data_IF_935235035106
#
_entry.id   IF_935235035106
#
_cell.length_a   1.000
_cell.length_b   1.000
_cell.length_c   1.000
_cell.angle_alpha   90.00
_cell.angle_beta   90.00
_cell.angle_gamma   90.00
#
_symmetry.space_group_name_H-M   'P 1'
#
loop_
_entity.id
_entity.type
_entity.pdbx_description
1 polymer ?
#
# COMPACT_ATOMS: atom_id res chain seq x y z
N UNK A 1 1.45 8.83 -10.88
CA UNK A 1 1.87 7.57 -9.94
C UNK A 1 1.08 7.92 -8.74
N UNK A 2 0.40 6.78 -7.86
CA UNK A 2 -0.43 6.67 -6.97
C UNK A 2 0.23 5.40 -5.82
N UNK A 3 0.56 6.12 -4.81
CA UNK A 3 1.43 4.52 -3.72
C UNK A 3 0.25 4.49 -2.44
N UNK A 4 -0.41 3.45 -2.16
CA UNK A 4 -1.31 3.17 -1.51
C UNK A 4 -1.16 2.08 -0.75
N UNK A 5 -0.98 2.50 0.68
CA UNK A 5 -0.82 0.88 1.80
C UNK A 5 -2.39 1.15 2.41
N UNK A 6 -2.49 0.00 2.50
CA UNK A 6 -3.63 -0.70 3.54
C UNK A 6 -3.05 -1.67 4.26
N UNK A 7 -3.71 -1.11 5.64
CA UNK A 7 -3.22 -2.13 6.76
C UNK A 7 -4.04 -2.42 7.48
N UNK A 8 -4.05 -3.35 8.43
CA UNK A 8 -4.93 -3.67 9.39
C UNK A 8 -4.54 -5.47 9.58
N UNK A 9 -5.35 -5.66 11.17
CA UNK A 9 -4.96 -7.26 11.41
C UNK A 9 -5.13 -8.26 10.21
N UNK A 10 -4.87 -9.66 10.71
CA UNK A 10 -5.89 -10.76 9.60
C UNK A 10 -7.12 -10.88 9.96
N UNK A 11 -7.66 -11.07 8.54
CA UNK A 11 -8.92 -10.96 8.91
C UNK A 11 -9.89 -9.58 8.53
N UNK A 12 -9.25 -8.70 8.69
CA UNK A 12 -10.13 -7.34 8.71
C UNK A 12 -10.22 -6.89 7.33
N UNK A 13 -10.58 -7.98 6.29
CA UNK A 13 -10.84 -7.70 4.94
C UNK A 13 -10.33 -6.83 4.14
N UNK A 14 -8.83 -7.16 3.95
CA UNK A 14 -8.06 -6.65 3.55
C UNK A 14 -8.19 -6.55 1.68
N UNK A 15 -8.29 -7.91 1.58
CA UNK A 15 -8.24 -8.39 0.48
C UNK A 15 -9.37 -8.42 -0.44
N UNK A 16 -10.81 -8.12 0.64
CA UNK A 16 -11.90 -7.67 -0.09
C UNK A 16 -12.14 -6.43 -0.62
N UNK A 17 -11.43 -5.39 0.30
CA UNK A 17 -11.25 -4.07 -0.02
C UNK A 17 -10.13 -3.86 -1.36
N UNK A 18 -9.16 -4.76 -1.51
CA UNK A 18 -8.10 -4.34 -2.75
C UNK A 18 -9.14 -4.43 -3.91
N UNK A 19 -9.67 -6.07 -3.63
CA UNK A 19 -10.89 -6.19 -5.03
C UNK A 19 -11.50 -5.03 -5.29
N UNK A 20 -12.53 -4.58 -4.26
CA UNK A 20 -13.50 -3.42 -4.51
C UNK A 20 -12.45 -2.16 -5.18
N UNK A 21 -10.98 -1.71 -4.93
CA UNK A 21 -10.98 -0.80 -5.26
C UNK A 21 -9.76 -0.65 -6.53
N UNK A 22 -9.31 -2.06 -6.66
CA UNK A 22 -8.91 -2.68 -8.01
C UNK A 22 -10.18 -2.63 -8.54
N UNK A 23 -11.43 -2.71 -8.55
CA UNK A 23 -12.78 -3.29 -9.30
C UNK A 23 -12.66 -1.76 -10.60
N UNK A 24 -12.62 -2.40 -11.72
CA UNK A 24 -12.82 -1.47 -12.78
C UNK A 24 -10.74 -1.16 -13.41
N UNK A 25 -10.24 -1.16 -12.60
CA UNK A 25 -8.64 -0.77 -13.01
C UNK A 25 -8.11 -1.75 -14.33
N UNK A 26 -8.02 -1.34 -15.41
CA UNK A 26 -7.42 -2.05 -16.64
C UNK A 26 -5.75 -2.42 -16.16
N UNK A 27 -5.50 -3.42 -16.97
CA UNK A 27 -4.42 -4.25 -17.13
C UNK A 27 -3.50 -3.74 -15.20
N UNK A 28 -4.27 -4.96 -13.97
CA UNK A 28 -3.76 -4.81 -12.70
C UNK A 28 -2.93 -6.24 -12.51
N UNK A 29 -1.99 -6.39 -11.82
CA UNK A 29 -0.87 -7.23 -11.61
C UNK A 29 -0.92 -7.84 -9.82
N UNK A 30 -1.31 -8.89 -9.79
CA UNK A 30 -1.08 -9.31 -7.87
C UNK A 30 0.26 -9.75 -8.36
N UNK A 31 0.78 -9.57 -6.84
CA UNK A 31 2.11 -9.97 -6.88
C UNK A 31 1.93 -11.12 -6.67
N UNK A 32 2.98 -12.55 -7.25
CA UNK A 32 3.28 -13.98 -5.97
C UNK A 32 4.41 -13.40 -5.59
N UNK A 33 4.04 -13.87 -3.89
CA UNK A 33 5.13 -13.70 -2.93
C UNK A 33 6.44 -14.09 -3.60
N UNK A 34 6.61 -15.09 -4.54
CA UNK A 34 8.01 -15.64 -4.83
C UNK A 34 8.59 -14.65 -5.79
N UNK A 35 7.81 -13.85 -6.73
CA UNK A 35 8.64 -13.32 -7.40
C UNK A 35 8.90 -11.91 -7.22
N UNK A 36 10.27 -11.21 -7.52
CA UNK A 36 10.24 -9.85 -7.50
C UNK A 36 10.08 -8.75 -8.47
N UNK A 37 9.23 -7.97 -7.68
CA UNK A 37 8.55 -7.20 -8.44
C UNK A 37 9.19 -6.24 -9.69
N UNK A 38 10.38 -6.49 -10.09
CA UNK A 38 11.10 -5.80 -10.82
C UNK A 38 10.79 -7.20 -12.34
N UNK A 39 11.00 -8.49 -11.86
CA UNK A 39 10.49 -9.19 -12.79
C UNK A 39 9.38 -9.23 -13.36
N UNK A 40 7.93 -8.68 -12.50
CA UNK A 40 6.90 -9.01 -12.68
C UNK A 40 6.42 -7.76 -13.96
N UNK A 41 7.21 -6.49 -13.30
CA UNK A 41 6.87 -5.21 -13.64
C UNK A 41 7.12 -5.25 -15.39
N UNK A 42 8.65 -5.60 -15.65
CA UNK A 42 9.13 -5.99 -16.68
C UNK A 42 8.68 -6.67 -17.91
N UNK A 43 7.82 -7.57 -17.16
CA UNK A 43 7.30 -9.00 -18.23
C UNK A 43 6.08 -8.54 -18.61
N UNK A 44 5.37 -7.75 -17.74
CA UNK A 44 3.87 -7.78 -17.86
C UNK A 44 3.44 -6.26 -17.98
N UNK A 45 4.15 -4.89 -17.99
CA UNK A 45 4.26 -4.10 -18.18
C UNK A 45 2.82 -3.71 -16.84
N UNK A 46 2.71 -3.98 -16.34
CA UNK A 46 0.69 -3.52 -15.44
C UNK A 46 1.41 -1.68 -15.38
N UNK A 47 -0.27 -1.43 -15.51
CA UNK A 47 -0.78 -0.04 -14.65
C UNK A 47 -0.69 -0.14 -13.33
N UNK A 48 -0.88 -1.20 -12.55
CA UNK A 48 -1.02 -1.49 -11.01
C UNK A 48 -0.47 -2.43 -10.59
N UNK A 49 0.28 -2.41 -9.78
CA UNK A 49 0.64 -3.51 -9.12
C UNK A 49 0.21 -3.56 -7.51
N UNK A 50 -0.33 -4.58 -7.70
CA UNK A 50 -1.06 -5.27 -5.93
C UNK A 50 0.17 -6.11 -5.21
N UNK A 51 0.39 -5.85 -3.97
CA UNK A 51 1.17 -6.81 -3.21
C UNK A 51 0.06 -7.24 -1.97
N UNK A 52 -0.81 -8.13 -1.51
CA UNK A 52 -1.06 -8.27 -0.61
C UNK A 52 -0.96 -9.21 0.28
N UNK A 53 -1.43 -9.37 1.15
CA UNK A 53 -0.62 -10.07 2.68
C UNK A 53 0.85 -10.13 3.41
N UNK A 54 1.13 -8.55 3.01
CA UNK A 54 2.75 -8.28 3.04
C UNK A 54 3.16 -8.52 4.73
N UNK A 55 4.02 -9.08 5.25
CA UNK A 55 4.50 -8.85 6.53
C UNK A 55 5.88 -8.04 6.34
N UNK A 56 6.43 -7.37 7.56
CA UNK A 56 6.98 -6.10 7.51
C UNK A 56 8.53 -6.45 6.26
N UNK A 57 9.15 -7.40 6.33
CA UNK A 57 10.15 -7.58 5.73
C UNK A 57 9.98 -7.34 4.32
N UNK A 58 8.92 -7.64 3.96
CA UNK A 58 8.57 -8.24 2.33
C UNK A 58 7.95 -6.67 1.94
N UNK A 59 7.33 -5.70 2.94
CA UNK A 59 7.15 -4.46 2.56
C UNK A 59 8.17 -3.97 2.70
N UNK A 60 9.29 -4.15 3.23
CA UNK A 60 10.69 -2.81 3.24
C UNK A 60 11.57 -3.64 2.11
N UNK A 61 11.35 -4.52 1.67
CA UNK A 61 12.59 -5.33 0.31
C UNK A 61 11.41 -4.80 -0.75
N UNK A 62 9.93 -4.73 -1.16
CA UNK A 62 9.42 -4.14 -2.09
C UNK A 62 9.45 -2.41 -2.70
N UNK A 63 10.02 -1.78 -0.93
CA UNK A 63 9.50 -0.22 -0.95
C UNK A 63 10.96 0.11 -1.75
N UNK A 64 12.23 -0.32 -1.14
CA UNK A 64 13.17 -0.12 -1.44
C UNK A 64 13.51 -0.04 -3.04
N UNK A 65 13.21 -1.25 -4.02
CA UNK A 65 12.88 -0.99 -5.50
C UNK A 65 11.62 -0.02 -6.33
N UNK A 66 10.36 0.47 -5.60
CA UNK A 66 9.06 1.00 -6.10
C UNK A 66 9.81 2.47 -6.80
N UNK A 67 10.75 3.64 -6.41
CA UNK A 67 11.37 4.43 -7.06
C UNK A 67 12.23 3.91 -8.98
N UNK A 68 12.24 3.05 -8.74
CA UNK A 68 12.63 2.01 -10.06
C UNK A 68 11.62 2.27 -11.13
N UNK A 69 10.48 1.92 -10.71
CA UNK A 69 8.59 2.51 -11.58
C UNK A 69 8.23 3.48 -11.51
N UNK A 70 8.68 4.60 -11.63
CA UNK A 70 8.05 6.09 -11.61
C UNK A 70 6.52 6.00 -12.35
N UNK A 71 6.10 5.05 -13.11
CA UNK A 71 4.53 5.39 -14.02
C UNK A 71 4.16 4.07 -13.90
N UNK A 72 4.33 3.70 -12.76
CA UNK A 72 3.35 2.20 -12.27
C UNK A 72 2.58 2.87 -11.04
N UNK A 73 1.38 2.65 -10.93
CA UNK A 73 1.20 2.47 -9.28
C UNK A 73 1.11 1.40 -8.72
N UNK A 74 0.81 1.50 -7.21
CA UNK A 74 1.25 0.08 -6.54
C UNK A 74 0.12 0.39 -5.33
N UNK A 75 -0.22 -0.64 -4.99
CA UNK A 75 -0.88 -0.81 -3.62
C UNK A 75 -0.34 -2.39 -2.87
N UNK A 76 -0.25 -1.90 -1.81
CA UNK A 76 0.47 -2.65 -0.67
C UNK A 76 -0.12 -2.55 0.57
N UNK A 77 -0.70 -4.05 0.88
CA UNK A 77 -1.68 -4.65 1.87
C UNK A 77 -0.59 -4.80 3.08
N UNK A 78 -0.24 -4.49 3.98
CA UNK A 78 0.18 -5.04 5.10
C UNK A 78 -0.68 -5.72 6.45
N UNK A 79 0.06 -6.60 6.78
CA UNK A 79 -0.63 -7.27 8.03
C UNK A 79 -0.20 -6.64 9.34
N UNK A 80 -0.85 -5.35 9.89
CA UNK A 80 -0.69 -5.32 11.37
C UNK A 80 -1.21 -3.67 11.49
N UNK A 81 -0.75 -3.29 12.54
CA UNK A 81 -1.17 -1.94 12.56
C UNK A 81 -0.34 -0.91 12.75
N UNK A 82 -0.56 -0.13 11.96
CA UNK A 82 0.13 2.10 12.14
C UNK A 82 1.24 1.67 13.05
N UNK A 83 0.64 1.46 14.22
CA UNK A 83 1.59 1.66 15.24
C UNK A 83 3.09 0.56 15.35
N UNK A 84 2.52 -0.20 14.77
CA UNK A 84 3.99 -0.95 14.63
C UNK A 84 4.81 -0.77 13.19
N UNK A 85 4.36 0.16 12.23
CA UNK A 85 5.40 0.35 11.32
C UNK A 85 6.59 1.51 11.39
N UNK A 86 7.60 1.14 11.39
CA UNK A 86 8.81 1.55 11.06
C UNK A 86 8.53 3.15 10.70
N UNK A 87 9.20 4.26 11.64
CA UNK A 87 8.66 6.08 11.13
C UNK A 87 9.34 5.82 9.73
N UNK A 88 9.84 5.35 9.12
CA UNK A 88 10.50 5.54 7.52
C UNK A 88 9.31 4.93 6.65
N UNK A 89 8.27 4.28 7.21
CA UNK A 89 7.26 3.91 6.08
C UNK A 89 6.46 4.64 6.57
N UNK A 90 6.38 5.02 7.74
CA UNK A 90 4.82 5.55 8.20
C UNK A 90 4.92 7.35 7.05
N UNK A 91 6.17 7.58 7.51
CA UNK A 91 6.28 8.82 6.68
C UNK A 91 6.72 8.77 5.14
N UNK A 92 6.86 7.32 4.31
CA UNK A 92 7.67 7.15 3.15
C UNK A 92 6.08 8.20 2.24
N UNK A 93 6.81 8.19 0.49
CA UNK A 93 5.74 9.36 0.31
C UNK A 93 4.33 8.64 -0.68
N UNK A 94 3.55 7.98 0.34
CA UNK A 94 2.01 7.27 0.18
C UNK A 94 1.15 8.26 -0.57
N UNK A 95 0.79 8.22 -1.41
CA UNK A 95 -0.50 8.87 -1.40
C UNK A 95 -1.59 8.51 -0.60
N UNK A 96 -2.09 7.79 0.11
CA UNK A 96 -2.75 7.55 0.81
C UNK A 96 -2.57 6.14 1.52
N UNK A 97 -2.97 6.30 3.14
CA UNK A 97 -2.83 5.00 4.11
C UNK A 97 -3.95 4.52 4.48
N UNK A 98 -4.70 3.60 4.31
CA UNK A 98 -6.14 3.04 4.32
C UNK A 98 -6.26 2.39 5.97
N UNK A 99 -6.13 2.50 7.11
CA UNK A 99 -5.90 1.58 8.50
C UNK A 99 -7.30 1.36 8.58
N UNK A 100 -7.46 -0.04 8.20
CA UNK A 100 -8.22 -1.31 8.39
C UNK A 100 -8.94 -1.84 9.89
N UNK A 101 -7.73 -1.36 11.12
CA UNK A 101 -8.09 -1.44 11.92
C UNK A 101 -8.85 -0.94 13.10
N UNK A 102 -9.45 0.59 12.71
CA UNK A 102 -9.78 1.41 13.12
C UNK A 102 -11.16 2.45 12.03
N UNK A 103 -10.83 2.04 10.53
CA UNK A 103 -11.91 2.60 9.51
C UNK A 103 -11.26 3.89 9.34
N UNK A 104 -9.62 4.17 9.59
CA UNK A 104 -9.36 5.79 8.91
C UNK A 104 -9.41 5.91 8.12
N UNK A 105 -8.64 6.34 6.86
CA UNK A 105 -8.22 6.80 6.07
C UNK A 105 -7.28 8.17 6.01
N UNK A 106 -5.58 8.14 5.55
CA UNK A 106 -4.88 9.06 5.77
C UNK A 106 -4.22 9.65 4.78
N UNK A 107 -4.29 10.80 3.47
CA UNK A 107 -4.56 11.32 2.31
C UNK A 107 -3.17 12.11 2.64
N UNK A 108 -2.16 12.13 1.46
CA UNK A 108 -0.86 12.66 1.75
C UNK A 108 -0.37 13.42 2.04
N UNK A 109 -1.64 15.13 1.91
CA UNK A 109 -1.29 16.20 2.90
C UNK A 109 -1.44 16.09 4.31
N UNK A 110 -1.18 15.17 4.87
CA UNK A 110 -1.62 14.82 6.00
C UNK A 110 -0.61 14.09 6.67
N UNK A 111 0.44 13.01 5.91
CA UNK A 111 1.01 12.43 6.13
C UNK A 111 2.62 13.34 6.20
N UNK A 112 2.61 14.32 5.70
CA UNK A 112 3.98 15.20 5.21
C UNK A 112 4.27 16.26 6.49
N UNK A 113 3.11 16.47 7.17
CA UNK A 113 3.48 17.90 8.13
C UNK A 113 3.46 16.99 9.56
N UNK A 114 3.86 17.22 10.48
CA UNK A 114 4.14 16.72 11.70
C UNK A 114 3.28 17.52 12.46
N UNK A 115 1.77 18.03 12.27
CA UNK A 115 0.89 18.50 12.73
C UNK A 115 -0.38 17.39 12.89
N UNK A 116 -0.47 17.22 14.47
CA UNK A 116 -2.10 16.92 14.86
C UNK A 116 -3.01 16.58 13.82
N UNK A 117 -3.80 15.11 14.40
CA UNK A 117 -4.84 14.85 13.91
C UNK A 117 -6.24 15.74 14.13
N UNK A 118 -6.76 15.88 12.91
CA UNK A 118 -7.66 16.09 12.34
C UNK A 118 -8.77 15.09 12.92
N UNK A 119 -9.84 14.98 13.95
CA UNK A 119 -10.94 14.16 14.07
C UNK A 119 -11.77 14.73 12.82
N UNK A 120 -12.31 13.84 11.95
CA UNK A 120 -13.47 14.02 11.25
C UNK A 120 -14.07 12.60 11.56
N UNK A 121 -14.77 12.51 12.51
CA UNK A 121 -15.98 11.58 13.14
C UNK A 121 -17.11 11.77 12.04
N UNK A 122 -17.12 10.77 11.56
CA UNK A 122 -18.62 10.81 10.60
C UNK A 122 -19.31 10.07 11.44
#
# INVERSE_FOLDING_TARGET
MKRILIIGPMGSGKTRKIKEMMSGEKNVKYMDPRLPIYYVVKKTNPKWVVLDDMDLKWLEHHMMHVNRFPRINMLFAYQGTLKELPSWVRFWDWDKIIDMSNGMTYEKDIIGEGKTESNTTF
#
